data_IF_591699227354
#
_entry.id   IF_591699227354
#
_cell.length_a   1.000
_cell.length_b   1.000
_cell.length_c   1.000
_cell.angle_alpha   90.00
_cell.angle_beta   90.00
_cell.angle_gamma   90.00
#
_symmetry.space_group_name_H-M   'P 1'
#
loop_
_entity.id
_entity.type
_entity.pdbx_description
1 polymer ?
#
# COMPACT_ATOMS: atom_id res chain seq x y z
N UNK A 1 -2.76 -10.42 8.73
CA UNK A 1 -3.14 -9.80 9.46
C UNK A 1 -3.82 -8.68 8.78
N UNK A 2 -5.38 -9.18 8.81
CA UNK A 2 -6.21 -8.06 8.04
C UNK A 2 -6.14 -6.25 8.71
N UNK A 3 -6.52 -5.46 7.65
CA UNK A 3 -7.14 -3.94 8.69
C UNK A 3 -8.44 -4.31 9.29
N UNK A 4 -7.83 -3.72 10.65
CA UNK A 4 -9.53 -3.60 11.49
C UNK A 4 -10.47 -2.75 10.79
N UNK A 5 -11.74 -3.36 10.81
CA UNK A 5 -12.98 -2.97 10.67
C UNK A 5 -13.42 -1.44 11.02
N UNK A 6 -12.86 -0.88 12.03
CA UNK A 6 -12.60 0.54 12.59
C UNK A 6 -11.44 1.53 11.77
N UNK A 7 -10.63 -0.10 11.43
CA UNK A 7 -9.64 1.65 10.83
C UNK A 7 -10.02 2.20 8.94
N UNK A 8 -10.71 0.61 8.76
CA UNK A 8 -11.28 0.70 7.45
C UNK A 8 -12.67 1.59 7.55
N UNK A 9 -13.33 1.97 8.24
CA UNK A 9 -14.47 3.02 8.43
C UNK A 9 -13.91 4.51 8.71
N UNK A 10 -12.75 4.54 8.99
CA UNK A 10 -12.62 5.55 9.72
C UNK A 10 -11.76 6.61 8.06
N UNK A 11 -10.99 5.62 7.60
CA UNK A 11 -10.62 6.28 6.10
C UNK A 11 -11.73 5.95 4.91
N UNK A 12 -12.79 5.02 4.87
CA UNK A 12 -13.93 5.49 4.30
C UNK A 12 -14.33 6.65 4.40
N UNK A 13 -15.19 6.62 6.01
CA UNK A 13 -16.20 7.70 5.96
C UNK A 13 -15.20 9.45 5.67
N UNK A 14 -13.76 9.62 6.25
CA UNK A 14 -12.97 10.54 5.87
C UNK A 14 -12.75 10.92 4.25
N UNK A 15 -12.80 10.03 3.47
CA UNK A 15 -12.41 10.13 1.63
C UNK A 15 -14.22 10.49 1.39
N UNK A 16 -15.41 9.73 1.80
CA UNK A 16 -16.41 10.10 1.10
C UNK A 16 -17.07 11.92 1.84
N UNK A 17 -16.64 11.94 3.18
CA UNK A 17 -16.93 13.42 3.28
C UNK A 17 -16.11 13.99 2.25
N UNK A 18 -14.44 14.24 2.21
CA UNK A 18 -13.90 15.08 1.57
C UNK A 18 -14.85 15.27 0.45
N UNK A 19 -15.11 14.06 -0.41
CA UNK A 19 -15.63 14.63 -1.72
C UNK A 19 -16.75 14.90 -1.95
N UNK A 20 -18.00 14.63 -1.00
CA UNK A 20 -18.98 15.56 -0.60
C UNK A 20 -19.21 16.88 -0.51
N UNK A 21 -17.89 17.26 0.74
CA UNK A 21 -18.01 18.28 0.95
C UNK A 21 -17.25 19.48 -0.77
N UNK A 22 -16.83 19.06 -1.75
CA UNK A 22 -16.36 19.86 -2.65
C UNK A 22 -14.93 19.33 -2.56
N UNK A 23 -14.22 19.04 -2.10
CA UNK A 23 -13.04 19.24 -1.63
C UNK A 23 -11.84 18.41 -2.73
N UNK A 24 -11.30 19.26 -4.18
CA UNK A 24 -10.54 18.67 -4.93
C UNK A 24 -9.21 18.12 -4.29
N UNK A 25 -8.84 18.71 -3.32
CA UNK A 25 -7.16 18.50 -2.86
C UNK A 25 -7.40 17.93 -1.31
N UNK A 26 -7.36 16.74 -0.70
CA UNK A 26 -6.93 16.07 0.80
C UNK A 26 -5.83 15.25 1.06
N UNK A 27 -5.23 15.28 2.12
CA UNK A 27 -4.48 14.29 2.72
C UNK A 27 -4.92 13.24 2.55
N UNK A 28 -4.18 12.24 1.52
CA UNK A 28 -3.99 10.96 1.25
C UNK A 28 -3.03 10.22 0.98
N UNK A 29 -2.40 9.62 1.06
CA UNK A 29 -1.02 8.67 1.49
C UNK A 29 -1.09 7.62 0.68
N UNK A 30 -0.63 7.49 -0.16
CA UNK A 30 -0.41 6.53 -1.20
C UNK A 30 0.93 5.62 -0.82
N UNK A 31 1.15 4.35 -0.30
CA UNK A 31 2.78 3.84 0.10
C UNK A 31 2.72 2.58 -1.27
N UNK A 32 3.56 2.91 -2.12
CA UNK A 32 3.83 2.39 -3.45
C UNK A 32 4.96 0.96 -2.80
N UNK A 33 4.97 -0.08 -3.22
CA UNK A 33 6.32 -0.69 -2.66
C UNK A 33 6.64 -1.76 -4.30
N UNK A 34 7.38 -1.03 -5.05
CA UNK A 34 7.67 -1.47 -6.29
C UNK A 34 8.55 -2.96 -6.44
N UNK A 35 9.08 -2.94 -5.37
CA UNK A 35 10.21 -4.48 -5.09
C UNK A 35 9.54 -4.76 -3.55
N UNK A 36 9.56 -6.10 -3.92
CA UNK A 36 9.05 -7.53 -3.02
C UNK A 36 10.78 -8.07 -2.24
N UNK A 37 11.53 -7.71 -3.20
CA UNK A 37 12.72 -8.17 -2.71
C UNK A 37 13.47 -7.22 -1.44
N UNK A 38 14.04 -8.30 -0.23
CA UNK A 38 15.06 -7.96 0.25
C UNK A 38 16.09 -8.68 0.84
N UNK A 39 17.53 -8.00 0.70
CA UNK A 39 18.25 -8.90 1.58
C UNK A 39 18.81 -8.97 2.66
N UNK A 40 18.22 -8.48 3.30
CA UNK A 40 18.14 -8.77 4.95
C UNK A 40 17.19 -9.53 5.99
N UNK A 41 17.73 -9.53 6.94
CA UNK A 41 16.46 -11.41 7.47
C UNK A 41 16.56 -10.37 8.84
N UNK A 42 15.63 -9.22 8.47
CA UNK A 42 15.03 -8.59 10.28
C UNK A 42 14.11 -9.65 10.73
N UNK A 43 14.20 -9.88 12.45
CA UNK A 43 13.58 -10.59 12.93
C UNK A 43 12.02 -10.45 13.40
N UNK A 44 11.46 -9.18 12.58
CA UNK A 44 10.24 -9.02 12.57
C UNK A 44 9.53 -8.84 10.80
N UNK A 45 10.30 -9.19 10.27
CA UNK A 45 9.80 -9.08 8.41
C UNK A 45 9.47 -10.68 7.78
N UNK A 46 8.33 -10.16 7.61
CA UNK A 46 7.06 -11.42 7.13
C UNK A 46 7.95 -11.59 5.81
N UNK A 47 8.49 -11.13 5.44
CA UNK A 47 8.71 -10.96 3.54
C UNK A 47 9.76 -11.97 3.45
N UNK A 48 10.36 -12.43 4.37
CA UNK A 48 11.68 -13.21 3.92
C UNK A 48 10.92 -14.84 4.09
N UNK A 49 10.01 -15.15 4.76
CA UNK A 49 9.38 -16.48 4.54
C UNK A 49 8.34 -16.77 3.44
N UNK A 50 8.30 -16.07 2.36
CA UNK A 50 7.73 -16.43 1.08
C UNK A 50 8.84 -16.82 -0.09
N UNK A 51 8.80 -17.68 -0.84
CA UNK A 51 9.59 -18.71 -1.84
C UNK A 51 9.81 -17.49 -2.57
N UNK A 52 11.30 -17.85 -3.38
CA UNK A 52 12.01 -16.90 -4.08
C UNK A 52 11.31 -15.94 -5.35
N UNK A 53 10.66 -16.62 -5.82
CA UNK A 53 9.65 -16.63 -6.95
C UNK A 53 9.08 -15.73 -6.87
N UNK A 54 8.51 -15.55 -5.55
CA UNK A 54 7.47 -14.60 -5.16
C UNK A 54 8.19 -13.12 -4.97
N UNK A 55 9.24 -13.50 -3.81
CA UNK A 55 10.27 -12.44 -3.40
C UNK A 55 11.04 -11.69 -4.80
N UNK A 56 11.05 -12.11 -6.11
CA UNK A 56 11.60 -11.56 -7.18
C UNK A 56 10.75 -10.76 -8.05
N UNK A 57 8.94 -10.20 -7.21
CA UNK A 57 8.54 -9.72 -8.05
C UNK A 57 8.80 -8.68 -7.64
N UNK A 58 8.39 -7.63 -9.57
CA UNK A 58 8.68 -6.63 -9.66
C UNK A 58 7.92 -5.73 -10.33
N UNK A 59 7.37 -4.37 -9.95
CA UNK A 59 6.35 -3.55 -10.58
C UNK A 59 7.29 -3.13 -11.61
N UNK A 60 7.16 -2.82 -13.54
CA UNK A 60 7.53 -2.34 -14.11
C UNK A 60 7.49 -0.74 -13.53
N UNK A 61 8.34 -0.35 -14.62
CA UNK A 61 8.14 1.84 -14.12
C UNK A 61 6.93 2.12 -14.80
N UNK A 62 6.22 1.66 -15.89
CA UNK A 62 5.46 2.01 -16.54
C UNK A 62 3.89 1.48 -15.30
N UNK A 63 3.96 0.20 -14.85
CA UNK A 63 2.50 0.03 -13.86
C UNK A 63 3.00 1.22 -12.76
N UNK A 64 4.25 1.24 -12.13
CA UNK A 64 4.28 2.41 -11.26
C UNK A 64 3.72 3.57 -11.22
N UNK A 65 4.23 4.22 -12.85
CA UNK A 65 3.64 5.69 -12.89
C UNK A 65 1.86 5.38 -13.16
N UNK A 66 1.42 4.30 -13.58
CA UNK A 66 0.34 4.61 -13.68
C UNK A 66 -0.61 4.27 -12.46
N UNK A 67 0.01 4.17 -11.64
CA UNK A 67 -0.55 4.05 -9.83
C UNK A 67 -0.79 5.18 -9.35
N UNK A 68 -0.34 6.10 -9.64
CA UNK A 68 -0.43 8.17 -9.32
C UNK A 68 -1.19 8.66 -10.07
#
# INVERSE_FOLDING_TARGET
MGVPVSQMWAVASYVVRQKLSGRKRYPLVLMLEPLFRCNLACAGCGKIQYPADILRKNLSVEDCLNAV
#
